data_IF_044682073785
#
_entry.id   IF_044682073785
#
_cell.length_a   1.000
_cell.length_b   1.000
_cell.length_c   1.000
_cell.angle_alpha   90.00
_cell.angle_beta   90.00
_cell.angle_gamma   90.00
#
_symmetry.space_group_name_H-M   'P 1'
#
loop_
_entity.id
_entity.type
_entity.pdbx_description
1 polymer ?
#
# COMPACT_ATOMS: atom_id res chain seq x y z
N UNK A 1 -13.01 12.98 5.00
CA UNK A 1 -13.20 11.67 4.11
C UNK A 1 -12.25 10.87 5.39
N UNK A 2 -12.65 9.70 5.75
CA UNK A 2 -12.45 8.94 6.49
C UNK A 2 -12.15 7.43 5.88
N UNK A 3 -10.55 7.22 6.37
CA UNK A 3 -10.57 5.45 5.65
C UNK A 3 -10.83 4.61 6.08
N UNK A 4 -11.73 3.53 5.33
CA UNK A 4 -12.54 2.38 5.52
C UNK A 4 -11.99 1.84 6.75
N UNK A 5 -10.64 1.31 7.33
CA UNK A 5 -10.03 0.99 8.06
C UNK A 5 -10.30 1.44 9.33
N UNK A 6 -10.07 3.02 9.40
CA UNK A 6 -9.90 3.71 10.76
C UNK A 6 -11.62 3.67 10.93
N UNK A 7 -12.24 4.25 10.21
CA UNK A 7 -13.80 4.27 10.58
C UNK A 7 -14.33 3.05 11.00
N UNK A 8 -14.02 1.83 10.14
CA UNK A 8 -14.44 0.43 11.42
C UNK A 8 -13.87 -0.25 12.51
N UNK A 9 -12.55 0.52 12.87
CA UNK A 9 -11.56 0.63 13.81
C UNK A 9 -12.45 1.19 15.17
N UNK A 10 -12.82 2.79 14.56
CA UNK A 10 -13.38 3.77 15.82
C UNK A 10 -14.85 2.76 16.08
N UNK A 11 -15.68 2.56 14.98
CA UNK A 11 -16.98 1.90 15.26
C UNK A 11 -16.77 0.86 16.11
N UNK A 12 -15.85 -0.37 16.19
CA UNK A 12 -15.78 -1.35 17.20
C UNK A 12 -15.40 -0.93 18.33
N UNK A 13 -14.32 0.18 18.35
CA UNK A 13 -13.85 0.90 19.64
C UNK A 13 -15.18 1.40 20.57
N UNK A 14 -16.01 2.32 19.94
CA UNK A 14 -16.99 2.95 20.51
C UNK A 14 -18.43 1.57 21.05
N UNK A 15 -17.84 0.56 20.20
CA UNK A 15 -18.94 -0.54 20.97
C UNK A 15 -18.41 -0.93 21.84
N UNK A 16 -17.09 -1.81 22.30
CA UNK A 16 -16.62 -1.90 23.23
C UNK A 16 -16.61 -0.88 24.54
N UNK A 17 -16.22 0.27 24.07
CA UNK A 17 -16.51 1.30 25.43
C UNK A 17 -17.94 1.30 25.85
N UNK A 18 -18.97 1.28 25.14
CA UNK A 18 -20.39 0.96 25.44
C UNK A 18 -20.10 -0.39 26.42
N UNK A 19 -19.67 -1.68 26.48
CA UNK A 19 -19.72 -2.51 26.77
C UNK A 19 -19.08 -2.35 28.11
N UNK A 20 -18.14 -1.92 28.37
CA UNK A 20 -17.56 -1.47 30.11
C UNK A 20 -18.35 -0.58 30.51
N UNK A 21 -19.13 0.52 30.15
CA UNK A 21 -20.35 1.28 30.57
C UNK A 21 -21.06 0.20 31.27
N UNK A 22 -21.29 -0.41 30.12
CA UNK A 22 -23.06 -1.70 31.00
C UNK A 22 -22.13 -2.30 31.95
N UNK A 23 -20.88 -2.72 31.89
CA UNK A 23 -20.70 -3.64 33.36
C UNK A 23 -20.55 -3.09 34.35
N UNK A 24 -20.04 -1.47 34.22
CA UNK A 24 -19.74 -0.89 35.45
C UNK A 24 -21.27 -0.71 36.11
N UNK A 25 -22.24 -0.14 35.46
CA UNK A 25 -23.31 -0.46 35.82
C UNK A 25 -24.47 -1.48 35.99
N UNK A 26 -23.90 -2.42 35.79
CA UNK A 26 -24.24 -3.58 36.06
C UNK A 26 -23.58 -4.17 37.68
N UNK A 27 -22.46 -3.94 37.82
CA UNK A 27 -22.02 -4.12 39.50
C UNK A 27 -22.55 -2.97 40.55
N UNK A 28 -22.98 -1.26 40.16
CA UNK A 28 -23.29 -0.55 40.77
C UNK A 28 -24.79 -0.78 41.03
N UNK A 29 -25.99 -1.68 40.08
CA UNK A 29 -27.21 -2.01 40.14
C UNK A 29 -26.89 -3.36 40.96
N UNK A 30 -26.01 -4.38 41.02
CA UNK A 30 -26.08 -5.21 41.98
C UNK A 30 -25.69 -4.95 43.56
N UNK A 31 -24.41 -3.91 43.86
CA UNK A 31 -24.55 -3.28 44.66
C UNK A 31 -25.79 -2.83 45.35
N UNK A 32 -26.57 -2.10 44.36
CA UNK A 32 -28.26 -1.68 45.12
C UNK A 32 -28.94 -2.59 45.57
N UNK A 33 -28.93 -3.98 44.82
CA UNK A 33 -30.04 -4.72 45.29
C UNK A 33 -29.62 -5.93 46.51
N UNK A 34 -27.96 -5.88 46.49
CA UNK A 34 -27.52 -6.52 47.91
C UNK A 34 -27.59 -5.62 49.08
N UNK A 35 -27.94 -4.00 49.06
CA UNK A 35 -28.21 -3.48 50.07
C UNK A 35 -29.60 -3.02 50.83
N UNK A 36 -30.60 -3.80 49.56
CA UNK A 36 -32.20 -3.57 49.71
C UNK A 36 -32.40 -4.85 50.82
N UNK A 37 -33.00 -4.79 52.00
CA UNK A 37 -34.05 -6.37 52.30
C UNK A 37 -34.63 -7.33 51.69
N UNK A 38 -35.43 -6.62 50.23
CA UNK A 38 -35.84 -7.47 49.48
C UNK A 38 -35.15 -7.87 48.29
N UNK A 39 -34.80 -6.90 47.17
CA UNK A 39 -34.13 -6.56 46.23
C UNK A 39 -32.85 -7.88 46.39
N UNK A 40 -32.65 -8.23 47.52
CA UNK A 40 -31.08 -8.64 47.75
C UNK A 40 -31.26 -10.70 47.23
N UNK A 41 -32.60 -10.75 47.06
CA UNK A 41 -32.91 -11.99 46.97
C UNK A 41 -33.76 -12.17 45.08
N UNK A 42 -33.67 -11.28 44.68
CA UNK A 42 -34.09 -11.16 43.47
C UNK A 42 -33.10 -10.96 42.47
N UNK A 43 -33.26 -11.62 41.26
CA UNK A 43 -32.15 -11.52 40.32
C UNK A 43 -31.47 -10.41 39.76
N UNK A 44 -30.44 -9.87 39.90
CA UNK A 44 -29.43 -8.98 39.25
C UNK A 44 -29.96 -8.64 37.98
N UNK A 45 -30.77 -7.78 37.07
CA UNK A 45 -30.27 -7.39 35.92
C UNK A 45 -29.05 -6.61 35.22
N UNK A 46 -29.00 -7.54 33.89
CA UNK A 46 -27.79 -8.07 33.70
C UNK A 46 -27.71 -7.44 32.15
N UNK A 47 -27.21 -6.71 31.17
CA UNK A 47 -27.22 -6.65 30.07
C UNK A 47 -25.84 -7.36 29.81
N UNK A 48 -26.60 -8.44 28.17
CA UNK A 48 -25.34 -9.06 27.79
C UNK A 48 -25.45 -8.56 25.91
N UNK A 49 -24.49 -7.98 25.74
CA UNK A 49 -24.57 -7.57 23.88
C UNK A 49 -23.56 -9.07 23.69
N UNK A 50 -24.62 -10.23 23.58
CA UNK A 50 -23.49 -11.33 23.02
C UNK A 50 -23.48 -11.52 21.28
N UNK A 51 -24.71 -10.89 20.33
CA UNK A 51 -24.71 -10.46 19.21
C UNK A 51 -25.13 -9.00 18.90
N UNK A 52 -23.93 -8.38 18.23
CA UNK A 52 -24.25 -7.33 17.94
C UNK A 52 -24.27 -6.69 16.00
N UNK A 53 -25.32 -6.55 15.48
CA UNK A 53 -25.45 -6.81 14.23
C UNK A 53 -25.67 -5.21 13.73
N UNK A 54 -24.42 -5.18 13.00
CA UNK A 54 -24.68 -3.38 12.17
C UNK A 54 -24.29 -3.20 10.81
N UNK A 55 -25.52 -2.47 10.33
CA UNK A 55 -25.67 -2.64 8.91
C UNK A 55 -25.43 -1.21 8.54
N UNK A 56 -24.27 -0.46 8.42
CA UNK A 56 -23.60 0.54 8.04
C UNK A 56 -23.41 1.16 6.62
N UNK A 57 -24.54 2.03 6.07
CA UNK A 57 -24.32 2.73 4.83
C UNK A 57 -22.83 3.52 3.95
N UNK A 58 -22.01 3.12 3.60
CA UNK A 58 -21.35 4.19 3.39
C UNK A 58 -20.83 4.17 1.72
N UNK A 59 -20.12 4.87 0.84
CA UNK A 59 -19.60 5.35 -0.15
C UNK A 59 -18.34 5.51 -0.49
N UNK A 60 -17.83 4.94 -1.45
CA UNK A 60 -16.21 4.94 -1.89
C UNK A 60 -16.52 5.75 -2.52
N UNK A 61 -15.67 7.09 -2.06
CA UNK A 61 -15.12 8.01 -3.08
C UNK A 61 -14.36 8.14 -3.62
N UNK A 62 -12.74 7.58 -3.12
CA UNK A 62 -11.51 6.91 -3.62
C UNK A 62 -10.86 6.54 -3.51
N UNK A 63 -9.58 5.81 -4.03
CA UNK A 63 -8.77 4.65 -3.26
C UNK A 63 -7.25 5.54 -2.99
N UNK A 64 -6.70 5.70 -2.08
CA UNK A 64 -5.34 6.29 -2.12
C UNK A 64 -4.34 5.37 -3.07
N UNK A 65 -3.54 6.32 -3.90
CA UNK A 65 -2.79 5.76 -5.24
C UNK A 65 -1.33 5.09 -4.19
N UNK A 66 -1.75 3.94 -3.41
CA UNK A 66 0.17 3.27 -2.98
C UNK A 66 0.46 2.67 -4.58
N UNK A 67 1.80 2.95 -4.67
CA UNK A 67 2.38 1.75 -5.45
C UNK A 67 2.30 0.59 -5.06
N UNK A 68 2.20 -0.17 -6.03
CA UNK A 68 1.88 -1.98 -5.89
C UNK A 68 3.20 -2.27 -5.25
N UNK A 69 2.83 -3.40 -3.95
CA UNK A 69 4.45 -3.69 -3.24
C UNK A 69 5.21 -4.11 -4.20
N UNK A 70 5.14 -5.18 -5.30
CA UNK A 70 5.80 -5.14 -6.36
C UNK A 70 5.89 -4.60 -7.62
N UNK A 71 5.68 -3.34 -7.60
CA UNK A 71 5.46 -2.77 -9.04
C UNK A 71 7.27 -2.54 -9.22
N UNK A 72 7.67 -3.52 -10.23
CA UNK A 72 8.62 -3.57 -10.98
C UNK A 72 8.49 -2.50 -12.32
N UNK A 73 8.77 -0.86 -12.46
CA UNK A 73 8.68 -0.28 -13.63
C UNK A 73 9.72 -0.73 -14.64
N UNK A 74 10.67 -1.37 -14.60
CA UNK A 74 11.75 -2.16 -15.54
C UNK A 74 11.49 -3.69 -15.13
N UNK A 75 11.76 -3.87 -16.70
CA UNK A 75 12.08 -5.52 -16.29
C UNK A 75 13.54 -5.18 -16.66
N UNK A 76 14.74 -5.37 -15.32
CA UNK A 76 15.92 -4.69 -15.85
C UNK A 76 16.63 -6.30 -16.59
N UNK A 77 16.20 -6.92 -16.96
CA UNK A 77 17.24 -8.25 -17.70
C UNK A 77 16.57 -7.72 -19.24
N UNK A 78 15.27 -7.51 -19.68
CA UNK A 78 14.67 -7.37 -21.00
C UNK A 78 14.98 -5.76 -21.10
N UNK A 79 15.04 -5.16 -20.79
CA UNK A 79 15.19 -3.37 -20.90
C UNK A 79 17.13 -3.45 -20.92
N UNK A 80 17.66 -4.16 -20.20
CA UNK A 80 19.31 -3.56 -20.49
C UNK A 80 19.49 -3.80 -21.33
N UNK A 81 19.13 -5.62 -22.08
CA UNK A 81 19.16 -6.04 -23.37
C UNK A 81 18.77 -5.16 -24.51
N UNK A 82 17.93 -4.37 -24.70
CA UNK A 82 17.49 -3.64 -25.53
C UNK A 82 17.60 -2.33 -25.75
N UNK A 83 18.45 -1.52 -24.42
CA UNK A 83 18.80 -0.54 -24.57
C UNK A 83 20.13 -0.95 -25.08
N UNK A 84 20.90 -1.47 -24.37
CA UNK A 84 22.36 -1.90 -25.47
C UNK A 84 21.98 -2.65 -26.76
N UNK A 85 21.18 -3.22 -27.28
CA UNK A 85 20.68 -3.29 -28.98
C UNK A 85 20.47 -1.79 -29.33
N UNK A 86 19.47 -1.23 -29.22
CA UNK A 86 19.18 -0.16 -29.64
C UNK A 86 20.53 0.56 -29.61
N UNK A 87 21.31 0.58 -28.50
CA UNK A 87 22.94 1.43 -29.05
C UNK A 87 23.51 0.70 -30.42
N UNK A 88 23.70 -0.47 -30.33
CA UNK A 88 24.07 -1.36 -32.07
C UNK A 88 23.22 -0.88 -33.26
N UNK A 89 21.92 -0.89 -32.76
CA UNK A 89 20.72 -0.67 -34.31
C UNK A 89 21.70 1.03 -34.36
N UNK A 90 21.33 1.70 -33.61
CA UNK A 90 22.11 3.21 -34.42
C UNK A 90 22.83 3.58 -34.49
N UNK A 91 24.05 2.81 -33.79
CA UNK A 91 25.68 2.55 -34.47
C UNK A 91 25.76 2.26 -35.89
N UNK A 92 24.27 1.22 -36.32
CA UNK A 92 25.09 0.16 -37.49
C UNK A 92 26.04 -0.39 -37.12
N UNK A 93 26.44 -1.60 -36.10
CA UNK A 93 26.85 -2.33 -35.59
C UNK A 93 26.78 -3.23 -35.39
N UNK A 94 27.58 -4.05 -35.60
CA UNK A 94 27.36 -5.92 -35.13
C UNK A 94 27.59 -5.85 -33.67
N UNK A 95 28.66 -5.05 -33.19
CA UNK A 95 29.13 -5.12 -31.60
C UNK A 95 29.72 -3.67 -30.96
N UNK A 96 29.91 -3.76 -30.22
CA UNK A 96 31.01 -2.49 -30.09
C UNK A 96 32.41 -3.27 -29.51
N UNK A 97 33.42 -2.55 -29.23
CA UNK A 97 34.80 -3.94 -28.37
C UNK A 97 34.95 -3.86 -27.26
N UNK A 98 35.32 -4.87 -26.57
CA UNK A 98 34.94 -5.63 -25.36
C UNK A 98 34.96 -4.39 -24.59
N UNK A 99 36.04 -3.57 -24.21
CA UNK A 99 35.83 -2.46 -23.39
C UNK A 99 34.78 -1.53 -23.39
N UNK A 100 34.32 -1.04 -24.30
CA UNK A 100 33.36 -0.65 -24.44
C UNK A 100 32.05 -0.76 -24.59
N UNK A 101 31.83 -2.32 -24.56
CA UNK A 101 30.60 -3.08 -24.22
C UNK A 101 30.24 -3.45 -22.38
N UNK A 102 31.92 -3.62 -21.92
CA UNK A 102 31.80 -3.65 -20.25
C UNK A 102 31.19 -2.18 -19.73
N UNK A 103 31.72 -0.84 -20.46
CA UNK A 103 31.34 0.04 -20.22
C UNK A 103 29.67 0.29 -20.36
N UNK A 104 29.38 0.50 -21.66
CA UNK A 104 28.00 0.65 -21.66
C UNK A 104 27.15 -0.06 -21.10
N UNK A 105 27.25 -1.66 -20.45
CA UNK A 105 26.80 -2.58 -19.66
C UNK A 105 26.52 -1.94 -18.27
N UNK A 106 28.24 -1.56 -17.97
CA UNK A 106 27.84 -0.99 -16.67
C UNK A 106 26.90 0.69 -16.58
N UNK A 107 27.02 1.29 -17.65
CA UNK A 107 26.46 2.25 -17.61
C UNK A 107 24.67 2.24 -17.62
N UNK A 108 23.99 1.47 -18.25
CA UNK A 108 23.09 0.68 -18.31
C UNK A 108 22.43 0.37 -16.97
N UNK A 109 23.25 -0.35 -16.43
CA UNK A 109 22.75 -0.95 -15.08
C UNK A 109 22.60 0.07 -13.85
N UNK A 110 23.62 0.90 -13.88
CA UNK A 110 23.39 1.94 -13.12
C UNK A 110 22.21 3.13 -13.25
N UNK A 111 22.16 3.30 -14.67
CA UNK A 111 20.64 4.40 -15.22
C UNK A 111 19.96 3.83 -14.95
N UNK A 112 19.40 2.06 -15.48
CA UNK A 112 17.87 1.62 -15.15
C UNK A 112 17.71 1.55 -14.03
N UNK A 113 18.77 1.37 -13.16
CA UNK A 113 18.41 1.53 -11.04
C UNK A 113 18.21 2.67 -10.91
N UNK A 114 18.34 3.34 -11.13
CA UNK A 114 18.25 5.55 -11.03
C UNK A 114 16.88 5.69 -11.69
N UNK A 115 16.24 5.16 -12.75
CA UNK A 115 15.11 4.93 -13.43
C UNK A 115 14.30 4.27 -13.00
N UNK A 116 14.38 3.24 -12.10
CA UNK A 116 13.42 2.25 -10.90
C UNK A 116 13.54 3.82 -9.60
N UNK A 117 14.21 4.12 -9.43
CA UNK A 117 14.41 4.19 -8.11
C UNK A 117 13.71 5.81 -8.31
N UNK A 118 13.66 6.51 -9.21
CA UNK A 118 12.90 7.94 -9.65
C UNK A 118 11.22 7.36 -9.57
N UNK A 119 11.01 6.64 -10.40
CA UNK A 119 9.72 6.18 -10.72
C UNK A 119 8.76 5.49 -9.31
N UNK A 120 9.72 5.01 -8.75
CA UNK A 120 9.25 4.56 -7.24
C UNK A 120 8.80 5.95 -6.64
N UNK A 121 9.98 6.24 -6.87
CA UNK A 121 10.14 7.84 -5.93
C UNK A 121 8.45 9.09 -5.94
N UNK A 122 7.49 8.78 -7.15
CA UNK A 122 6.30 9.45 -7.43
C UNK A 122 6.93 10.53 -8.65
N UNK A 123 7.89 10.05 -9.13
CA UNK A 123 8.05 11.65 -10.12
C UNK A 123 7.52 10.12 -11.61
N UNK A 124 6.82 11.21 -12.34
CA UNK A 124 6.20 10.93 -13.45
C UNK A 124 6.70 10.13 -14.20
N UNK A 125 6.56 9.22 -15.13
CA UNK A 125 7.71 8.23 -16.14
C UNK A 125 7.79 9.15 -17.05
N UNK A 126 6.95 10.28 -17.77
CA UNK A 126 8.04 10.75 -18.76
C UNK A 126 9.10 11.37 -18.21
N UNK A 127 9.12 12.32 -16.76
CA UNK A 127 10.39 12.99 -16.39
C UNK A 127 11.41 12.16 -15.99
N UNK A 128 11.27 11.13 -15.70
CA UNK A 128 11.97 10.22 -15.10
C UNK A 128 12.85 9.14 -16.31
N UNK A 129 11.93 9.31 -17.32
CA UNK A 129 12.68 8.54 -18.54
C UNK A 129 13.24 9.87 -19.43
N UNK A 130 13.18 11.09 -19.30
CA UNK A 130 13.84 11.97 -19.92
C UNK A 130 15.38 11.79 -19.19
N UNK A 131 15.36 12.19 -18.15
CA UNK A 131 16.42 12.04 -17.33
C UNK A 131 17.16 10.77 -17.75
N UNK A 132 16.47 9.55 -18.12
CA UNK A 132 17.33 7.90 -18.36
C UNK A 132 17.98 8.63 -19.49
N UNK A 133 17.28 8.97 -20.40
CA UNK A 133 17.29 9.29 -22.32
C UNK A 133 18.82 10.30 -22.15
N UNK A 134 18.79 11.55 -21.37
CA UNK A 134 19.68 12.02 -21.06
C UNK A 134 21.31 11.92 -20.55
N UNK A 135 21.22 10.75 -19.95
CA UNK A 135 22.30 10.09 -19.37
C UNK A 135 22.58 9.07 -20.39
N UNK A 136 21.66 8.19 -20.83
CA UNK A 136 22.22 7.36 -21.61
C UNK A 136 22.28 7.95 -23.04
N UNK A 137 22.13 9.12 -23.64
CA UNK A 137 22.70 9.46 -24.92
C UNK A 137 24.14 10.03 -24.40
N UNK A 138 24.49 10.68 -23.25
CA UNK A 138 26.26 10.98 -22.46
C UNK A 138 26.24 9.90 -22.52
N UNK A 139 26.60 8.40 -22.29
CA UNK A 139 27.20 7.22 -22.32
C UNK A 139 26.88 6.86 -23.52
N UNK A 140 26.48 6.81 -24.26
CA UNK A 140 26.47 6.48 -26.04
C UNK A 140 27.47 7.17 -26.80
N UNK A 141 27.70 8.96 -26.29
CA UNK A 141 28.34 9.76 -26.99
C UNK A 141 30.18 9.46 -26.26
N UNK A 142 30.20 8.59 -25.27
CA UNK A 142 31.44 8.51 -24.88
C UNK A 142 31.55 7.45 -25.17
N UNK A 143 30.86 6.46 -25.75
CA UNK A 143 31.08 4.90 -26.24
C UNK A 143 31.80 5.25 -27.79
N UNK A 144 31.04 6.19 -28.13
CA UNK A 144 31.71 6.67 -29.74
C UNK A 144 33.28 7.46 -29.57
N UNK A 145 33.43 7.56 -28.59
CA UNK A 145 34.72 8.38 -28.40
C UNK A 145 35.77 7.18 -28.32
N UNK A 146 35.24 6.19 -27.54
CA UNK A 146 36.24 5.05 -27.40
C UNK A 146 36.39 4.14 -28.40
N UNK A 147 35.74 4.09 -29.42
CA UNK A 147 35.23 3.60 -30.58
C UNK A 147 36.14 4.20 -31.66
N UNK A 148 36.92 5.17 -31.53
CA UNK A 148 37.28 6.51 -32.29
C UNK A 148 37.11 6.76 -33.33
N UNK A 149 34.82 7.27 -33.34
CA UNK A 149 34.07 6.99 -34.62
C UNK A 149 34.69 8.61 -34.44
N UNK A 150 34.64 9.16 -36.04
CA UNK A 150 34.62 10.79 -36.41
C UNK A 150 33.26 11.54 -35.70
N UNK A 151 33.82 12.40 -35.23
CA UNK A 151 32.72 13.82 -34.88
C UNK A 151 31.31 13.76 -36.13
N UNK A 152 31.66 13.48 -37.25
CA UNK A 152 31.02 14.07 -38.33
C UNK A 152 29.70 13.18 -38.18
N UNK A 153 29.80 11.62 -37.64
CA UNK A 153 29.46 10.03 -37.75
C UNK A 153 28.44 10.59 -36.63
N UNK A 154 29.10 10.71 -35.30
CA UNK A 154 28.44 10.82 -34.01
C UNK A 154 27.11 11.25 -33.79
N UNK A 155 27.27 12.63 -34.49
CA UNK A 155 25.65 13.24 -34.29
C UNK A 155 24.41 12.56 -34.66
N UNK A 156 24.60 11.83 -36.45
CA UNK A 156 23.59 11.45 -36.98
C UNK A 156 23.43 9.86 -35.39
N UNK A 157 24.04 9.34 -35.35
CA UNK A 157 24.18 8.47 -34.14
C UNK A 157 23.78 8.18 -33.17
N UNK A 158 23.87 9.61 -32.41
CA UNK A 158 23.02 10.09 -31.36
C UNK A 158 21.74 10.41 -31.47
N UNK A 159 21.62 10.95 -32.71
CA UNK A 159 20.04 11.38 -33.03
C UNK A 159 19.25 10.28 -33.19
N UNK A 160 19.43 9.58 -34.07
CA UNK A 160 19.15 8.07 -33.93
C UNK A 160 18.78 7.23 -32.79
N UNK A 161 19.71 7.08 -32.04
CA UNK A 161 19.84 6.83 -30.68
C UNK A 161 18.89 7.49 -29.88
N UNK A 162 18.61 8.56 -29.25
CA UNK A 162 17.71 9.70 -29.14
C UNK A 162 16.13 9.08 -29.36
N UNK A 163 16.01 8.75 -31.05
CA UNK A 163 15.05 8.67 -31.66
C UNK A 163 14.22 7.42 -31.17
N UNK A 164 15.35 6.27 -31.26
CA UNK A 164 15.26 4.56 -30.60
C UNK A 164 14.34 4.37 -29.12
N UNK A 165 15.39 5.42 -28.36
CA UNK A 165 15.21 5.23 -27.12
C UNK A 165 13.30 6.24 -26.71
N UNK A 166 13.19 7.28 -27.50
CA UNK A 166 12.04 7.54 -27.13
C UNK A 166 11.01 6.63 -27.65
N UNK A 167 10.91 5.73 -29.07
CA UNK A 167 10.25 5.21 -29.41
C UNK A 167 10.06 3.92 -29.14
N UNK A 168 11.15 3.11 -28.79
CA UNK A 168 11.45 1.37 -28.40
C UNK A 168 11.70 1.36 -27.06
N UNK A 169 12.70 1.91 -26.20
CA UNK A 169 12.84 1.78 -25.04
C UNK A 169 11.94 2.14 -23.99
N UNK A 170 10.96 3.69 -24.11
CA UNK A 170 10.27 4.48 -23.66
C UNK A 170 8.96 3.39 -23.44
N UNK A 171 8.43 2.96 -24.47
CA UNK A 171 7.66 2.01 -24.37
C UNK A 171 7.90 0.84 -23.50
N UNK A 172 8.52 -0.03 -23.07
CA UNK A 172 9.26 -1.29 -22.47
C UNK A 172 9.05 -0.84 -20.90
N UNK A 173 9.29 0.36 -20.48
CA UNK A 173 8.99 1.45 -18.75
C UNK A 173 7.56 0.73 -18.78
N UNK A 174 6.98 0.15 -17.88
CA UNK A 174 5.94 -0.27 -17.89
C UNK A 174 5.23 1.19 -16.79
N UNK A 175 3.70 1.85 -16.84
CA UNK A 175 3.32 2.86 -16.20
C UNK A 175 2.78 2.16 -14.77
N UNK A 176 2.81 3.61 -13.91
CA UNK A 176 2.55 2.96 -12.54
C UNK A 176 1.41 2.17 -12.06
N UNK A 177 1.82 1.06 -11.77
CA UNK A 177 0.48 0.16 -11.29
C UNK A 177 0.44 0.41 -9.71
N UNK A 178 -0.93 1.30 -9.58
CA UNK A 178 -1.47 1.18 -8.49
C UNK A 178 -2.46 0.44 -7.74
N UNK A 179 -2.02 0.12 -6.68
CA UNK A 179 -3.00 -1.01 -5.97
C UNK A 179 -3.87 -0.34 -5.10
N UNK A 180 -4.83 -0.24 -5.55
CA UNK A 180 -6.44 0.14 -4.76
C UNK A 180 -6.78 -1.36 -4.40
N UNK A 181 -6.25 -1.06 -2.72
CA UNK A 181 -7.00 -1.89 -1.77
C UNK A 181 -8.20 -1.46 -0.87
N UNK A 182 -9.18 -1.85 -0.66
CA UNK A 182 -10.37 -1.66 -0.13
C UNK A 182 -10.23 -1.26 1.03
N UNK A 183 -9.17 -1.64 1.66
CA UNK A 183 -9.27 -1.18 3.33
C UNK A 183 -8.75 0.28 3.47
N UNK A 184 -8.17 0.60 2.33
CA UNK A 184 -7.67 2.05 2.45
C UNK A 184 -8.29 3.06 1.25
N UNK A 185 -9.43 2.78 1.12
CA UNK A 185 -10.68 3.22 0.57
C UNK A 185 -10.83 4.11 1.23
N UNK A 186 -11.21 5.80 0.90
CA UNK A 186 -12.06 6.92 1.30
C UNK A 186 -13.25 7.05 0.83
N UNK A 187 -13.85 6.82 2.49
CA UNK A 187 -15.35 6.76 2.58
C UNK A 187 -16.12 7.90 3.10
N UNK A 188 -17.35 7.97 2.35
CA UNK A 188 -17.91 9.21 2.70
C UNK A 188 -19.45 7.94 3.59
N UNK A 189 -19.11 8.58 4.76
CA UNK A 189 -19.72 7.85 5.79
C UNK A 189 -21.20 9.13 6.51
N UNK A 190 -20.82 10.12 6.12
CA UNK A 190 -21.71 11.23 6.60
C UNK A 190 -23.44 11.33 5.95
N UNK A 191 -24.03 11.02 6.38
CA UNK A 191 -25.87 10.65 6.63
C UNK A 191 -26.22 12.02 5.59
N UNK A 192 -25.87 13.15 5.73
CA UNK A 192 -26.20 14.33 5.03
C UNK A 192 -25.77 14.24 3.73
N UNK A 193 -24.57 13.96 3.51
CA UNK A 193 -23.74 13.74 1.96
C UNK A 193 -24.15 12.30 1.87
N UNK A 194 -24.67 11.26 2.39
CA UNK A 194 -24.77 9.67 2.02
C UNK A 194 -26.53 10.04 1.06
N UNK A 195 -26.82 10.81 1.43
CA UNK A 195 -28.86 11.13 1.27
C UNK A 195 -28.35 12.26 -0.36
N UNK A 196 -27.16 12.54 -0.84
CA UNK A 196 -26.98 12.99 -2.29
C UNK A 196 -26.49 12.05 -3.13
N UNK A 197 -26.15 11.07 -2.62
CA UNK A 197 -25.80 10.54 -3.55
C UNK A 197 -26.53 8.75 -3.95
N UNK A 198 -26.34 8.76 -5.14
CA UNK A 198 -27.79 7.55 -5.54
C UNK A 198 -27.50 6.24 -5.18
N UNK A 199 -28.52 5.59 -4.61
CA UNK A 199 -28.88 4.66 -4.09
C UNK A 199 -27.75 3.15 -4.31
N UNK A 200 -27.43 3.33 -5.86
CA UNK A 200 -26.75 2.12 -6.81
C UNK A 200 -25.35 2.27 -6.60
N UNK A 201 -24.69 3.33 -5.63
CA UNK A 201 -23.41 4.03 -5.23
C UNK A 201 -23.62 3.77 -4.03
N UNK A 202 -24.07 3.48 -3.03
CA UNK A 202 -23.79 3.11 -2.04
C UNK A 202 -24.17 1.37 -1.78
N UNK A 203 -22.83 1.15 -0.72
CA UNK A 203 -22.38 -0.08 -0.45
C UNK A 203 -22.98 -0.22 1.15
N UNK A 204 -23.20 -1.44 1.82
CA UNK A 204 -23.57 -1.85 2.88
C UNK A 204 -22.72 -2.55 3.29
N UNK A 205 -22.37 -2.18 4.70
CA UNK A 205 -21.59 -2.96 5.64
C UNK A 205 -22.72 -4.08 6.32
N UNK A 206 -22.37 -5.42 6.59
CA UNK A 206 -23.04 -6.43 7.47
C UNK A 206 -21.91 -6.40 7.77
N UNK A 207 -22.07 -6.13 9.71
CA UNK A 207 -21.18 -6.71 10.47
C UNK A 207 -21.58 -6.96 11.32
N UNK A 208 -21.45 -8.57 11.98
CA UNK A 208 -21.52 -8.98 12.91
C UNK A 208 -20.04 -9.41 14.20
N UNK A 209 -20.76 -8.49 15.17
CA UNK A 209 -19.41 -8.80 16.50
C UNK A 209 -20.30 -9.84 17.39
N UNK A 210 -19.31 -10.78 17.66
CA UNK A 210 -19.48 -11.96 18.59
C UNK A 210 -18.48 -11.38 20.00
N UNK A 211 -18.71 -11.60 20.82
CA UNK A 211 -18.38 -10.78 22.35
C UNK A 211 -17.77 -12.66 22.72
N UNK A 212 -16.24 -12.64 22.84
CA UNK A 212 -15.72 -14.03 23.60
C UNK A 212 -15.15 -13.48 24.72
N UNK A 213 -15.19 -14.18 25.98
CA UNK A 213 -15.17 -13.62 27.46
C UNK A 213 -13.42 -13.64 27.35
N UNK A 214 -13.05 -13.09 28.29
CA UNK A 214 -11.55 -13.34 29.10
C UNK A 214 -11.87 -13.18 30.64
N UNK A 215 -11.40 -14.44 31.56
CA UNK A 215 -11.64 -14.13 32.48
C UNK A 215 -10.23 -14.08 33.48
N UNK A 216 -10.33 -13.68 34.62
CA UNK A 216 -8.70 -13.50 35.56
C UNK A 216 -9.20 -14.89 36.48
N UNK A 217 -8.21 -15.64 36.19
CA UNK A 217 -7.92 -16.63 37.10
C UNK A 217 -7.31 -16.83 38.42
N UNK A 218 -7.12 -16.41 39.33
CA UNK A 218 -6.19 -16.53 40.42
C UNK A 218 -5.93 -18.00 41.02
N UNK A 219 -4.72 -18.48 40.99
CA UNK A 219 -4.57 -19.55 41.75
C UNK A 219 -3.61 -19.56 42.85
N UNK A 220 -3.16 -20.33 44.05
CA UNK A 220 -2.00 -20.17 44.87
C UNK A 220 -1.15 -21.32 44.72
N UNK A 221 -0.35 -21.27 44.41
CA UNK A 221 0.62 -22.03 44.34
C UNK A 221 1.13 -22.88 45.71
N UNK A 222 2.16 -23.87 45.91
CA UNK A 222 2.05 -25.05 46.77
C UNK A 222 3.20 -23.82 48.10
N UNK A 223 3.62 -23.02 47.88
CA UNK A 223 4.65 -22.02 48.76
C UNK A 223 3.45 -20.67 49.02
N UNK A 224 1.83 -20.74 48.90
CA UNK A 224 0.96 -19.38 49.51
C UNK A 224 1.28 -18.21 48.02
N UNK A 225 2.04 -18.05 47.44
CA UNK A 225 2.05 -17.55 46.08
C UNK A 225 1.02 -17.27 45.59
N UNK A 226 0.23 -15.93 45.50
CA UNK A 226 -1.10 -15.52 44.43
C UNK A 226 -0.34 -15.80 42.84
N UNK A 227 -0.61 -16.67 41.84
CA UNK A 227 -0.64 -16.32 40.52
C UNK A 227 -1.62 -15.85 39.75
N UNK A 228 -2.04 -14.50 38.95
CA UNK A 228 -3.22 -14.77 38.22
C UNK A 228 -2.57 -14.64 36.93
N UNK A 229 -3.99 -15.29 36.33
CA UNK A 229 -3.75 -15.46 34.55
C UNK A 229 -5.16 -15.21 34.35
N UNK A 230 -4.75 -14.06 32.48
CA UNK A 230 -6.45 -13.49 31.85
C UNK A 230 -6.15 -14.96 30.89
N UNK A 231 -7.41 -15.69 30.80
CA UNK A 231 -7.38 -16.63 30.29
C UNK A 231 -8.77 -16.61 29.50
N UNK A 232 -9.51 -17.41 28.12
CA UNK A 232 -10.74 -17.01 27.48
C UNK A 232 -11.81 -17.59 28.57
N UNK A 233 -12.97 -17.35 28.64
CA UNK A 233 -14.03 -17.80 29.26
C UNK A 233 -14.60 -19.15 28.45
#
# INVERSE_FOLDING_TARGET
>A
MVKLKDYLGTLISGVNQARVMADVESARIAQAYASDNILKHFPVPRFRAQDVELDIPIAIDSFDQQPAADYQPVDNKSFNSNTYTSMKDAAQRASFSRKTSTFLNSEIAEKSKILEQEMKANESKELAFSRYEEKMTAAFSSAMDMEKIPAADQDKMIANYKDILKNKVYASVKTRQVSNTLENANVVVDAARLREIPNENIIRIKMKLFEDGMEWHTSEDVNGNQQSSLLPE
#
